data_IF_954196641490
#
_entry.id   IF_954196641490
#
_cell.length_a   1.000
_cell.length_b   1.000
_cell.length_c   1.000
_cell.angle_alpha   90.00
_cell.angle_beta   90.00
_cell.angle_gamma   90.00
#
_symmetry.space_group_name_H-M   'P 1'
#
loop_
_entity.id
_entity.type
_entity.pdbx_description
1 polymer ?
#
# COMPACT_ATOMS: atom_id res chain seq x y z
N UNK A 1 59.43 -36.46 8.17
CA UNK A 1 57.73 -36.83 7.96
C UNK A 1 57.13 -36.01 8.69
N UNK A 2 56.55 -35.38 7.45
CA UNK A 2 55.36 -33.88 7.85
C UNK A 2 53.95 -34.45 7.58
N UNK A 3 53.45 -34.62 9.15
CA UNK A 3 51.87 -35.00 9.08
C UNK A 3 51.70 -33.59 8.70
N UNK A 4 50.65 -33.83 6.91
CA UNK A 4 49.61 -32.83 6.44
C UNK A 4 48.47 -32.98 6.87
N UNK A 5 47.50 -32.30 7.87
CA UNK A 5 46.48 -31.94 8.77
C UNK A 5 45.76 -31.17 7.57
N UNK A 6 44.58 -31.90 6.83
CA UNK A 6 43.70 -31.84 6.08
C UNK A 6 42.59 -31.45 6.70
N UNK A 7 42.25 -30.16 7.08
CA UNK A 7 40.91 -29.76 7.79
C UNK A 7 39.97 -30.24 6.55
N UNK A 8 38.90 -31.18 6.89
CA UNK A 8 37.77 -31.29 5.73
C UNK A 8 36.75 -30.22 6.69
N UNK A 9 36.68 -28.86 6.46
CA UNK A 9 35.31 -28.17 6.27
C UNK A 9 33.81 -28.53 5.72
N UNK A 10 33.35 -28.90 6.84
CA UNK A 10 31.98 -29.70 6.63
C UNK A 10 31.11 -28.27 6.23
N UNK A 11 30.76 -28.35 4.53
CA UNK A 11 30.03 -26.90 4.53
C UNK A 11 28.12 -27.78 4.82
N UNK A 12 27.82 -27.45 6.02
CA UNK A 12 26.35 -27.70 6.53
C UNK A 12 25.74 -26.55 5.66
N UNK A 13 24.77 -27.11 5.07
CA UNK A 13 23.76 -26.39 4.42
C UNK A 13 22.95 -25.36 5.15
N UNK A 14 23.08 -24.67 5.62
CA UNK A 14 22.28 -23.31 6.06
C UNK A 14 20.98 -23.47 5.27
N UNK A 15 19.78 -24.61 5.88
CA UNK A 15 18.74 -24.79 5.45
C UNK A 15 18.20 -23.47 6.59
N UNK A 16 18.10 -22.24 5.61
CA UNK A 16 17.20 -21.28 6.42
C UNK A 16 15.79 -21.53 6.37
N UNK A 17 15.59 -21.71 7.71
CA UNK A 17 14.30 -21.74 8.50
C UNK A 17 13.32 -20.11 8.02
N UNK A 18 12.65 -20.85 6.95
CA UNK A 18 11.69 -19.52 6.59
C UNK A 18 11.08 -19.80 7.57
N UNK A 19 10.28 -18.42 8.37
CA UNK A 19 9.75 -18.23 9.36
C UNK A 19 8.03 -18.96 8.89
N UNK A 20 7.76 -20.14 9.21
CA UNK A 20 6.70 -20.45 9.21
C UNK A 20 5.64 -19.78 10.02
N UNK A 21 4.92 -19.04 9.49
CA UNK A 21 3.79 -18.07 10.16
C UNK A 21 2.33 -18.80 10.62
N UNK A 22 2.27 -19.64 11.96
CA UNK A 22 1.04 -20.48 12.14
C UNK A 22 0.41 -19.36 12.25
N UNK A 23 -1.35 -20.09 11.71
CA UNK A 23 -2.54 -19.13 12.39
C UNK A 23 -3.77 -20.40 12.07
N UNK A 24 -4.94 -19.64 12.17
CA UNK A 24 -6.06 -20.03 12.33
C UNK A 24 -7.10 -19.25 11.28
N UNK A 25 -8.11 -19.85 10.66
CA UNK A 25 -9.12 -18.98 10.20
C UNK A 25 -10.34 -19.69 10.42
N UNK A 26 -11.37 -18.57 10.31
CA UNK A 26 -12.60 -19.22 10.17
C UNK A 26 -13.77 -18.31 10.08
N UNK A 27 -15.11 -18.23 8.99
CA UNK A 27 -16.14 -17.36 9.29
C UNK A 27 -17.01 -17.51 10.23
N UNK A 28 -17.18 -16.05 10.98
CA UNK A 28 -18.32 -16.05 11.33
C UNK A 28 -20.14 -16.28 10.70
N UNK A 29 -20.86 -16.50 11.55
CA UNK A 29 -22.00 -16.61 10.83
C UNK A 29 -22.74 -15.39 9.99
N UNK A 30 -22.01 -14.23 10.50
CA UNK A 30 -22.55 -12.99 9.75
C UNK A 30 -21.74 -12.55 8.73
N UNK A 31 -20.24 -13.95 7.89
CA UNK A 31 -19.65 -13.53 7.19
C UNK A 31 -18.43 -12.68 7.23
N UNK A 32 -18.20 -12.29 8.38
CA UNK A 32 -16.60 -11.77 8.72
C UNK A 32 -15.73 -13.05 8.77
N UNK A 33 -14.98 -12.58 7.97
CA UNK A 33 -13.54 -13.49 8.32
C UNK A 33 -12.42 -13.15 9.28
N UNK A 34 -12.05 -14.03 10.47
CA UNK A 34 -11.66 -13.90 11.28
C UNK A 34 -9.84 -14.84 11.11
N UNK A 35 -9.21 -14.49 11.42
CA UNK A 35 -8.11 -14.81 11.26
C UNK A 35 -7.21 -14.30 12.93
N UNK A 36 -6.03 -15.84 13.17
CA UNK A 36 -5.89 -15.66 14.74
C UNK A 36 -4.55 -16.11 14.30
N UNK A 37 -3.14 -15.63 14.70
CA UNK A 37 -2.17 -16.10 14.72
C UNK A 37 -1.63 -16.07 16.57
N UNK A 38 -1.45 -16.86 16.71
CA UNK A 38 -0.69 -16.77 18.37
C UNK A 38 0.94 -16.76 18.15
N UNK A 39 1.37 -15.87 19.05
CA UNK A 39 2.61 -15.58 19.35
C UNK A 39 3.30 -14.92 20.78
N UNK A 40 3.83 -15.44 21.49
CA UNK A 40 3.83 -14.94 22.84
C UNK A 40 5.55 -14.45 22.80
N UNK A 41 5.94 -14.24 21.66
CA UNK A 41 7.37 -13.82 22.28
C UNK A 41 7.65 -12.29 22.66
N UNK A 42 6.44 -11.76 22.39
CA UNK A 42 6.22 -10.31 23.64
C UNK A 42 4.70 -10.47 23.69
N UNK A 43 4.91 -9.68 25.13
CA UNK A 43 3.45 -9.49 25.82
C UNK A 43 2.23 -8.19 24.67
N UNK A 44 2.38 -8.31 23.65
CA UNK A 44 1.24 -7.40 23.12
C UNK A 44 0.82 -8.01 21.63
N UNK A 45 -0.88 -7.45 21.65
CA UNK A 45 -1.22 -8.04 20.25
C UNK A 45 -1.70 -6.70 19.54
N UNK A 46 -1.50 -7.30 18.39
CA UNK A 46 -2.13 -6.80 17.29
C UNK A 46 -3.83 -6.74 17.07
N UNK A 47 -4.91 -6.17 17.67
CA UNK A 47 -6.35 -6.19 16.56
C UNK A 47 -6.58 -5.11 15.92
N UNK A 48 -6.80 -6.22 14.29
CA UNK A 48 -6.94 -4.96 13.12
C UNK A 48 -8.16 -5.72 12.70
N UNK A 49 -8.77 -4.64 11.43
CA UNK A 49 -9.76 -5.13 10.68
C UNK A 49 -9.55 -4.18 9.14
N UNK A 50 -9.57 -5.16 8.25
CA UNK A 50 -9.26 -5.11 6.77
C UNK A 50 -10.94 -4.55 6.51
N UNK A 51 -11.24 -3.23 5.81
CA UNK A 51 -12.56 -3.30 4.79
C UNK A 51 -12.14 -3.32 3.47
N UNK A 52 -12.67 -4.94 2.89
CA UNK A 52 -12.11 -4.24 1.21
C UNK A 52 -12.91 -3.09 0.70
N UNK A 53 -12.54 -1.69 1.34
CA UNK A 53 -13.50 -0.33 0.76
C UNK A 53 -11.99 0.59 0.18
N UNK A 54 -11.91 0.90 -0.53
CA UNK A 54 -10.49 2.08 -0.74
C UNK A 54 -11.73 3.49 -2.15
N UNK A 55 -10.57 4.04 -2.84
CA UNK A 55 -11.09 5.23 -3.43
C UNK A 55 -11.35 4.61 -4.73
N UNK A 56 -11.37 3.35 -5.08
CA UNK A 56 -11.61 2.94 -6.37
C UNK A 56 -13.29 2.42 -6.04
N UNK A 57 -14.07 2.08 -5.06
CA UNK A 57 -15.24 2.20 -4.68
C UNK A 57 -16.35 3.37 -4.78
N UNK A 58 -15.47 4.70 -4.91
CA UNK A 58 -16.12 5.71 -4.89
C UNK A 58 -16.98 5.81 -6.11
N UNK A 59 -17.64 7.15 -6.55
CA UNK A 59 -18.09 7.56 -8.07
C UNK A 59 -17.46 8.96 -7.90
N UNK A 60 -18.00 9.29 -9.50
CA UNK A 60 -17.31 10.41 -9.71
C UNK A 60 -18.21 11.53 -9.06
N UNK A 61 -17.63 12.69 -8.87
CA UNK A 61 -18.08 13.86 -7.86
C UNK A 61 -18.23 13.50 -6.08
N UNK A 62 -17.91 12.26 -5.74
CA UNK A 62 -17.67 11.77 -4.42
C UNK A 62 -16.59 11.24 -4.08
N UNK A 63 -15.20 11.43 -4.25
CA UNK A 63 -14.04 11.44 -4.21
C UNK A 63 -13.59 11.70 -2.61
N UNK A 64 -12.73 11.29 -2.10
CA UNK A 64 -12.28 11.50 -0.84
C UNK A 64 -13.19 10.36 0.68
N UNK A 65 -14.18 9.66 -0.14
CA UNK A 65 -15.09 8.98 0.84
C UNK A 65 -14.56 8.07 1.93
N UNK A 66 -13.34 6.89 1.17
CA UNK A 66 -13.15 5.67 1.58
C UNK A 66 -11.60 6.94 2.80
N UNK A 67 -11.13 7.40 2.43
CA UNK A 67 -10.40 8.08 3.33
C UNK A 67 -11.02 9.13 4.32
N UNK A 68 -12.02 9.60 4.17
CA UNK A 68 -12.61 10.36 5.00
C UNK A 68 -13.47 9.16 6.18
N UNK A 69 -13.44 8.56 5.61
CA UNK A 69 -14.20 7.39 7.00
C UNK A 69 -13.16 6.85 7.57
N UNK A 70 -11.68 6.52 7.22
CA UNK A 70 -10.50 6.80 8.12
C UNK A 70 -10.18 7.28 9.08
N UNK A 71 -11.37 9.00 8.61
CA UNK A 71 -11.44 9.80 9.93
C UNK A 71 -12.10 9.38 10.93
N UNK A 72 -13.33 9.56 10.41
CA UNK A 72 -14.29 9.28 11.03
C UNK A 72 -14.90 8.35 11.60
N UNK A 73 -14.37 7.23 11.46
CA UNK A 73 -14.56 5.85 12.12
C UNK A 73 -13.56 6.47 13.63
N UNK A 74 -12.62 7.26 13.76
CA UNK A 74 -12.10 8.17 15.02
C UNK A 74 -13.24 8.78 15.85
N UNK A 75 -14.46 9.24 15.12
CA UNK A 75 -14.83 10.56 15.95
C UNK A 75 -15.48 9.69 17.10
N UNK A 76 -15.84 8.64 17.31
CA UNK A 76 -16.99 8.37 18.62
C UNK A 76 -18.01 7.14 17.77
N UNK A 77 -18.60 6.68 18.61
CA UNK A 77 -19.96 5.54 18.46
C UNK A 77 -20.93 5.82 19.68
N UNK A 78 -21.93 4.96 19.40
CA UNK A 78 -23.29 5.27 20.73
C UNK A 78 -22.63 5.57 21.69
N UNK A 79 -21.12 4.42 22.14
CA UNK A 79 -20.94 4.17 23.48
C UNK A 79 -19.72 4.79 23.81
N UNK A 80 -19.15 5.58 22.82
CA UNK A 80 -17.45 5.80 22.77
C UNK A 80 -17.64 7.60 22.52
N UNK A 81 -17.45 8.59 23.45
CA UNK A 81 -17.70 10.22 23.09
C UNK A 81 -17.01 10.06 22.05
N UNK A 82 -16.74 11.65 21.40
CA UNK A 82 -15.96 11.96 20.81
C UNK A 82 -14.76 12.11 20.68
N UNK A 83 -13.79 11.98 20.21
CA UNK A 83 -12.77 12.09 20.34
C UNK A 83 -12.02 11.47 21.76
N UNK A 84 -12.58 9.95 21.99
CA UNK A 84 -12.01 9.32 23.21
C UNK A 84 -11.64 7.93 22.57
N UNK A 85 -11.70 7.45 21.37
CA UNK A 85 -11.91 6.25 20.68
C UNK A 85 -9.94 5.67 21.09
N UNK A 86 -8.75 7.48 20.73
CA UNK A 86 -7.49 6.95 20.96
C UNK A 86 -7.47 6.97 22.17
N UNK A 87 -7.82 7.56 23.25
CA UNK A 87 -7.73 7.85 25.15
C UNK A 87 -8.20 6.60 25.50
N UNK A 88 -9.12 5.75 24.95
CA UNK A 88 -8.84 3.98 25.32
C UNK A 88 -7.69 3.50 24.68
N UNK A 89 -7.27 3.37 23.88
CA UNK A 89 -5.92 2.80 23.62
C UNK A 89 -4.79 3.49 24.47
N UNK A 90 -4.69 4.50 24.37
CA UNK A 90 -3.67 5.45 25.03
C UNK A 90 -3.19 4.93 26.29
N UNK A 91 -4.66 5.22 26.71
CA UNK A 91 -4.81 4.74 28.66
C UNK A 91 -4.41 3.52 29.06
N UNK A 92 -4.04 2.80 27.64
CA UNK A 92 -4.54 0.90 27.99
C UNK A 92 -2.52 0.88 27.78
N UNK A 93 -2.10 2.05 27.32
CA UNK A 93 -0.52 1.73 26.80
C UNK A 93 -0.36 1.25 25.81
N UNK A 94 -1.13 1.53 24.43
CA UNK A 94 -1.30 0.93 23.31
C UNK A 94 -1.09 2.10 22.41
N UNK A 95 -0.83 2.00 21.10
CA UNK A 95 -1.13 2.58 19.74
C UNK A 95 -2.37 2.40 18.95
N UNK A 96 -2.44 3.30 18.05
CA UNK A 96 -3.60 2.98 17.05
C UNK A 96 -3.47 3.66 15.50
N UNK A 97 -3.44 3.33 14.69
CA UNK A 97 -3.44 3.97 12.73
C UNK A 97 -4.08 3.61 11.90
N UNK A 98 -4.55 4.06 11.26
CA UNK A 98 -5.46 3.43 10.02
C UNK A 98 -4.84 3.95 8.64
N UNK A 99 -5.08 3.75 7.46
CA UNK A 99 -4.67 4.05 6.35
C UNK A 99 -5.72 3.27 5.52
N UNK A 100 -5.95 4.14 4.27
CA UNK A 100 -6.18 3.88 2.88
C UNK A 100 -5.77 3.91 1.58
N UNK A 101 -6.22 2.90 0.95
CA UNK A 101 -5.44 2.83 -0.26
C UNK A 101 -6.98 2.90 -1.30
N UNK A 102 -5.92 2.60 -2.43
CA UNK A 102 -7.25 2.29 -3.87
C UNK A 102 -8.06 1.17 -3.88
N UNK A 103 -7.89 0.36 -2.58
CA UNK A 103 -8.33 -1.15 -2.67
C UNK A 103 -8.90 -1.62 -1.12
N UNK A 104 -8.25 -0.96 -0.20
CA UNK A 104 -8.75 -1.02 1.35
C UNK A 104 -8.98 -0.08 2.00
N UNK A 105 -9.78 -0.03 3.22
CA UNK A 105 -9.25 0.76 4.74
C UNK A 105 -8.86 -0.39 5.68
N UNK A 106 -7.73 -0.25 6.38
CA UNK A 106 -7.09 -0.93 7.67
C UNK A 106 -7.23 -0.25 8.20
N UNK A 107 -7.68 -0.55 9.91
CA UNK A 107 -7.41 -0.23 10.90
C UNK A 107 -6.79 -0.94 11.81
N UNK A 108 -5.82 -0.93 12.86
CA UNK A 108 -5.66 -1.20 13.86
C UNK A 108 -5.06 -0.60 15.43
N UNK A 109 -5.48 -1.73 16.40
CA UNK A 109 -5.06 -1.44 17.47
C UNK A 109 -3.78 -2.42 18.28
N UNK A 110 -3.02 -0.95 18.30
CA UNK A 110 -1.43 -2.37 18.90
C UNK A 110 -1.81 -1.90 20.46
N UNK A 111 -1.66 -3.15 21.48
CA UNK A 111 -2.02 -3.22 22.76
C UNK A 111 -1.67 -4.27 23.38
N UNK A 112 -1.11 -4.06 25.03
CA UNK A 112 -1.09 -5.22 25.64
C UNK A 112 -1.88 -6.28 25.58
N UNK A 113 -0.88 -7.50 25.76
CA UNK A 113 -1.97 -8.59 25.39
C UNK A 113 -2.85 -8.98 26.79
N UNK A 114 -2.77 -8.24 27.60
CA UNK A 114 -3.54 -8.16 28.69
C UNK A 114 -5.42 -7.02 28.39
N UNK A 115 -5.08 -6.56 27.41
CA UNK A 115 -5.81 -5.49 26.87
C UNK A 115 -6.75 -6.13 25.65
N UNK A 116 -6.24 -7.31 25.16
CA UNK A 116 -7.44 -7.82 23.91
C UNK A 116 -8.74 -7.53 23.87
N UNK A 117 -8.95 -7.74 25.24
CA UNK A 117 -10.66 -7.30 24.88
C UNK A 117 -10.62 -6.17 24.75
N UNK A 118 -10.59 -5.37 24.81
CA UNK A 118 -10.35 -3.76 24.93
C UNK A 118 -10.45 -3.33 23.63
N UNK A 119 -9.37 -4.02 22.61
CA UNK A 119 -9.07 -3.85 21.43
C UNK A 119 -10.64 -4.57 20.56
N UNK A 120 -10.80 -5.44 20.31
CA UNK A 120 -11.94 -6.43 19.91
C UNK A 120 -13.45 -5.48 20.70
N UNK A 121 -13.44 -4.57 21.47
CA UNK A 121 -14.59 -4.10 21.99
C UNK A 121 -14.55 -2.68 20.87
N UNK A 122 -13.67 -2.10 20.76
CA UNK A 122 -13.28 -0.82 20.39
C UNK A 122 -13.26 -0.75 18.78
N UNK A 123 -12.92 -2.07 17.68
CA UNK A 123 -13.43 -2.49 16.66
C UNK A 123 -15.03 -3.09 16.24
N UNK A 124 -15.22 -3.73 17.31
CA UNK A 124 -16.51 -3.78 16.86
C UNK A 124 -18.05 -2.76 17.31
N UNK A 125 -17.34 -1.21 18.23
CA UNK A 125 -18.12 -0.19 18.36
C UNK A 125 -17.90 0.34 16.63
N UNK A 126 -16.86 0.54 16.05
CA UNK A 126 -16.41 1.23 14.75
C UNK A 126 -17.21 0.92 13.89
N UNK A 127 -17.38 -1.00 14.22
CA UNK A 127 -18.06 -1.93 12.73
C UNK A 127 -19.50 -1.38 12.71
N UNK A 128 -20.51 -1.22 14.36
CA UNK A 128 -21.37 -1.38 14.55
C UNK A 128 -22.11 0.08 14.53
N UNK A 129 -21.51 0.49 15.47
CA UNK A 129 -22.28 1.72 16.32
C UNK A 129 -21.41 2.82 16.44
N UNK A 130 -20.37 3.31 15.10
CA UNK A 130 -19.94 4.14 14.76
C UNK A 130 -21.30 5.51 14.50
N UNK A 131 -20.56 6.96 14.55
CA UNK A 131 -21.75 7.97 14.87
C UNK A 131 -21.46 8.47 13.35
N UNK A 132 -21.85 8.44 12.08
CA UNK A 132 -22.41 8.89 11.35
C UNK A 132 -23.34 10.11 10.89
N UNK A 133 -23.02 11.46 11.93
CA UNK A 133 -23.25 12.31 12.25
C UNK A 133 -23.24 13.94 11.70
N UNK A 134 -23.86 14.51 11.06
CA UNK A 134 -23.41 15.91 10.83
C UNK A 134 -22.70 16.57 11.26
N UNK A 135 -22.42 16.39 12.68
CA UNK A 135 -21.85 17.20 13.76
C UNK A 135 -20.14 16.74 13.68
N UNK A 136 -19.93 15.23 12.97
CA UNK A 136 -18.50 14.76 12.96
C UNK A 136 -18.20 14.62 11.32
N UNK A 137 -19.37 14.61 10.97
CA UNK A 137 -19.31 14.85 8.98
C UNK A 137 -18.43 16.10 9.00
N UNK A 138 -18.75 17.23 9.76
CA UNK A 138 -18.33 18.73 9.22
C UNK A 138 -16.81 18.84 10.10
N UNK A 139 -16.81 18.29 10.81
CA UNK A 139 -15.59 18.54 11.86
C UNK A 139 -14.48 17.61 10.89
N UNK A 140 -14.80 16.05 10.24
CA UNK A 140 -13.60 15.63 9.63
C UNK A 140 -13.40 16.09 8.35
N UNK A 141 -14.58 17.02 7.92
CA UNK A 141 -14.43 17.48 6.28
C UNK A 141 -13.45 18.60 6.57
N UNK A 142 -13.47 19.47 7.53
CA UNK A 142 -12.23 20.56 7.65
C UNK A 142 -10.96 20.06 8.14
N UNK A 143 -11.09 18.75 8.77
CA UNK A 143 -9.50 17.92 9.37
C UNK A 143 -9.16 17.70 7.35
N UNK A 144 -9.74 16.94 6.64
CA UNK A 144 -9.28 15.95 5.60
C UNK A 144 -8.97 17.26 4.19
N UNK A 145 -9.77 18.21 4.55
CA UNK A 145 -9.29 19.45 3.37
C UNK A 145 -8.27 20.06 4.01
N UNK A 146 -7.76 20.42 5.54
CA UNK A 146 -6.24 20.60 5.92
C UNK A 146 -5.15 20.02 5.43
N UNK A 147 -5.52 18.62 5.99
CA UNK A 147 -4.79 17.57 5.53
C UNK A 147 -4.42 17.43 4.00
N UNK A 148 -4.89 17.61 3.09
CA UNK A 148 -5.13 17.80 1.57
C UNK A 148 -4.21 19.18 1.29
N UNK A 149 -4.25 20.23 1.80
CA UNK A 149 -3.79 21.43 1.90
C UNK A 149 -2.16 21.15 2.29
N UNK A 150 -1.83 20.62 3.13
CA UNK A 150 -0.93 20.26 4.06
C UNK A 150 0.16 19.55 3.44
N UNK A 151 -0.51 18.52 2.39
CA UNK A 151 0.46 17.04 2.31
C UNK A 151 0.33 17.43 0.66
N UNK A 152 -0.46 17.60 0.29
CA UNK A 152 -0.78 17.88 -1.71
C UNK A 152 -0.94 19.27 -2.15
N UNK A 153 -1.60 20.05 -2.02
CA UNK A 153 -1.24 21.70 -2.04
C UNK A 153 -0.20 22.83 -2.11
N UNK A 154 0.30 22.37 -0.60
CA UNK A 154 1.33 23.18 -0.26
C UNK A 154 2.94 22.72 -0.19
N UNK A 155 2.73 21.17 -0.62
CA UNK A 155 4.14 20.57 -0.57
C UNK A 155 4.39 20.89 -1.44
N UNK A 156 6.39 20.86 -1.80
CA UNK A 156 6.73 20.96 -3.40
C UNK A 156 6.48 19.50 -3.45
N UNK A 157 6.15 19.12 -5.21
CA UNK A 157 6.19 17.79 -5.46
C UNK A 157 4.72 17.35 -5.09
N UNK A 158 3.60 17.90 -4.44
CA UNK A 158 2.58 17.03 -4.02
C UNK A 158 1.61 16.69 -4.91
N UNK A 159 1.50 17.23 -5.93
CA UNK A 159 0.40 16.60 -6.74
C UNK A 159 1.33 15.71 -7.81
N UNK A 160 2.46 15.50 -7.66
CA UNK A 160 2.66 14.18 -8.17
C UNK A 160 2.37 13.07 -8.21
N UNK A 161 1.81 12.28 -7.47
CA UNK A 161 1.06 11.15 -7.44
C UNK A 161 -0.70 11.63 -7.49
N UNK A 162 -1.74 12.42 -7.62
CA UNK A 162 -2.76 12.69 -8.36
C UNK A 162 -2.64 12.90 -9.52
N UNK A 163 -1.76 13.66 -10.24
CA UNK A 163 -1.49 13.96 -11.61
C UNK A 163 -1.21 12.75 -12.38
N UNK A 164 0.00 11.53 -11.81
CA UNK A 164 0.07 10.45 -11.90
C UNK A 164 -1.09 9.79 -12.27
N UNK A 165 -2.11 9.65 -11.35
CA UNK A 165 -2.93 8.66 -11.58
C UNK A 165 -4.28 9.13 -12.61
N UNK A 166 -4.63 10.72 -12.62
CA UNK A 166 -5.18 10.94 -13.75
C UNK A 166 -4.75 11.31 -14.69
N UNK A 167 -3.67 10.97 -15.49
CA UNK A 167 -3.01 11.17 -16.87
C UNK A 167 -3.21 9.35 -17.17
N UNK A 168 -2.54 8.34 -16.11
CA UNK A 168 -2.90 7.32 -16.04
C UNK A 168 -4.16 6.79 -16.62
N UNK A 169 -5.11 6.87 -15.61
CA UNK A 169 -6.08 6.05 -15.68
C UNK A 169 -7.09 7.18 -16.52
N UNK A 170 -8.21 6.80 -17.57
CA UNK A 170 -8.50 7.35 -17.96
C UNK A 170 -10.05 6.80 -17.67
N UNK A 171 -10.51 5.95 -17.34
CA UNK A 171 -11.67 5.09 -16.96
C UNK A 171 -11.72 4.59 -15.89
N UNK A 172 -10.88 3.93 -15.37
CA UNK A 172 -10.77 2.72 -14.06
C UNK A 172 -10.88 4.27 -12.68
N UNK A 173 -11.66 3.58 -11.39
CA UNK A 173 -11.60 4.48 -10.76
C UNK A 173 -10.49 4.48 -9.87
N UNK A 174 -9.36 4.26 -10.67
CA UNK A 174 -7.87 4.92 -10.03
C UNK A 174 -7.09 5.86 -10.13
N UNK A 175 -8.27 6.93 -11.05
CA UNK A 175 -7.63 8.06 -11.72
C UNK A 175 -8.13 9.22 -10.94
N UNK A 176 -8.05 8.79 -8.91
CA UNK A 176 -7.86 9.67 -8.31
C UNK A 176 -6.91 8.99 -7.20
N UNK A 177 -6.94 10.02 -6.09
CA UNK A 177 -6.03 9.56 -4.84
C UNK A 177 -7.06 9.67 -3.78
N UNK A 178 -6.72 8.79 -2.90
CA UNK A 178 -7.74 8.70 -2.10
C UNK A 178 -8.23 9.65 -1.12
N UNK A 179 -7.16 10.45 -1.33
CA UNK A 179 -7.67 11.83 -0.27
C UNK A 179 -8.84 13.11 -0.98
N UNK A 180 -9.07 12.77 -2.53
CA UNK A 180 -10.00 13.17 -3.36
C UNK A 180 -10.18 14.60 -3.36
N UNK A 181 -10.70 15.01 -4.02
CA UNK A 181 -11.27 16.11 -4.62
C UNK A 181 -11.32 17.55 -3.38
N UNK A 182 -10.77 18.79 -3.07
CA UNK A 182 -11.71 19.76 -2.73
C UNK A 182 -13.52 19.92 -3.16
N UNK A 183 -13.75 19.77 -4.15
CA UNK A 183 -15.07 20.23 -4.78
C UNK A 183 -15.82 18.90 -4.47
N UNK A 184 -15.60 17.75 -4.29
CA UNK A 184 -16.17 16.19 -3.91
C UNK A 184 -16.05 16.56 -2.31
N UNK A 185 -15.58 16.76 -1.75
CA UNK A 185 -15.39 17.02 -0.15
C UNK A 185 -16.41 18.08 0.76
N UNK A 186 -16.50 19.11 -0.50
CA UNK A 186 -17.43 20.02 -0.06
C UNK A 186 -19.10 19.87 -0.69
N UNK A 187 -19.24 18.85 -1.69
CA UNK A 187 -20.25 18.82 -2.02
C UNK A 187 -20.84 17.22 -1.31
N UNK A 188 -20.53 16.53 -1.07
CA UNK A 188 -20.50 15.45 -0.31
C UNK A 188 -21.68 15.80 0.82
N UNK A 189 -22.97 14.90 1.19
CA UNK A 189 -24.02 15.67 1.84
C UNK A 189 -23.77 14.22 2.88
N UNK A 190 -24.41 14.44 3.85
CA UNK A 190 -24.64 13.46 4.93
C UNK A 190 -24.91 12.14 4.53
N UNK A 191 -25.84 12.16 3.69
CA UNK A 191 -26.76 11.16 3.42
C UNK A 191 -25.88 9.81 2.08
N UNK A 192 -24.64 10.77 1.70
CA UNK A 192 -23.87 9.65 0.75
C UNK A 192 -22.85 9.40 2.05
N UNK A 193 -22.32 10.21 3.15
CA UNK A 193 -21.90 9.08 3.99
C UNK A 193 -22.71 8.01 4.95
N UNK A 194 -23.55 8.31 5.44
CA UNK A 194 -24.35 7.11 5.61
C UNK A 194 -24.55 6.36 4.87
N UNK A 195 -25.05 6.38 3.45
CA UNK A 195 -24.95 5.28 2.83
C UNK A 195 -23.72 4.65 2.14
N UNK A 196 -22.72 5.29 2.21
CA UNK A 196 -21.57 4.83 1.52
C UNK A 196 -20.93 3.64 3.14
N UNK A 197 -21.00 3.82 4.27
CA UNK A 197 -20.64 3.20 5.45
C UNK A 197 -21.60 1.81 5.46
N UNK A 198 -23.10 1.80 5.36
CA UNK A 198 -23.84 1.30 5.34
C UNK A 198 -23.72 0.09 4.32
N UNK A 199 -22.94 0.52 3.45
CA UNK A 199 -22.92 -0.51 2.13
C UNK A 199 -21.25 -1.41 1.84
N UNK A 200 -20.08 -0.29 2.73
CA UNK A 200 -18.68 -1.04 3.08
C UNK A 200 -17.94 -1.58 4.30
N UNK A 201 -18.86 -0.82 5.36
CA UNK A 201 -18.14 -0.80 6.29
C UNK A 201 -18.99 -1.98 7.25
N UNK A 202 -19.41 -3.44 6.38
CA UNK A 202 -19.95 -4.73 7.22
C UNK A 202 -19.54 -5.90 7.23
N UNK A 203 -19.71 -6.55 8.27
CA UNK A 203 -18.85 -7.92 8.26
C UNK A 203 -18.14 -8.77 7.40
N UNK A 204 -19.63 -8.77 6.25
CA UNK A 204 -19.01 -9.51 4.92
C UNK A 204 -18.88 -9.11 4.37
N UNK A 205 -18.14 -8.19 4.39
CA UNK A 205 -16.72 -7.08 3.73
C UNK A 205 -15.60 -6.60 4.20
N UNK A 206 -15.67 -7.31 5.44
CA UNK A 206 -14.36 -7.00 6.29
C UNK A 206 -13.46 -8.44 6.59
N UNK A 207 -12.22 -7.92 7.40
CA UNK A 207 -11.59 -8.98 7.60
C UNK A 207 -10.78 -8.62 9.22
N UNK A 208 -10.74 -9.48 9.97
CA UNK A 208 -10.46 -9.47 11.66
C UNK A 208 -9.40 -10.24 11.42
N UNK A 209 -8.26 -9.74 11.90
CA UNK A 209 -6.42 -10.45 12.04
C UNK A 209 -6.25 -9.49 13.13
N UNK A 210 -5.91 -10.90 14.00
CA UNK A 210 -5.73 -10.61 15.24
C UNK A 210 -3.84 -11.61 15.18
N UNK A 211 -2.96 -10.84 15.94
CA UNK A 211 -1.64 -11.23 15.63
C UNK A 211 -1.08 -10.93 17.32
N UNK A 212 -0.41 -11.85 18.06
CA UNK A 212 0.35 -11.75 19.27
C UNK A 212 -0.17 -12.54 20.50
N UNK A 213 0.29 -11.87 21.48
CA UNK A 213 0.02 -12.95 22.50
C UNK A 213 -1.53 -13.07 23.04
N UNK A 214 -2.08 -14.08 22.41
CA UNK A 214 -3.43 -14.66 22.79
C UNK A 214 -3.67 -16.04 22.75
N UNK A 215 -4.56 -16.46 24.02
CA UNK A 215 -5.01 -17.83 23.48
C UNK A 215 -6.26 -17.49 22.52
N UNK A 216 -5.99 -18.50 21.37
CA UNK A 216 -7.51 -18.52 20.49
C UNK A 216 -8.76 -19.27 20.97
N UNK A 217 -9.01 -20.16 21.46
CA UNK A 217 -9.87 -20.32 22.81
C UNK A 217 -10.58 -18.99 23.48
N UNK A 218 -9.65 -18.71 23.64
CA UNK A 218 -10.27 -17.04 24.94
C UNK A 218 -10.55 -16.04 23.65
N UNK A 219 -9.91 -15.63 22.66
CA UNK A 219 -9.94 -14.82 21.63
C UNK A 219 -10.96 -14.90 20.72
N UNK A 220 -11.42 -16.38 20.24
CA UNK A 220 -13.03 -16.99 19.62
C UNK A 220 -14.04 -16.07 20.83
N UNK A 221 -14.11 -16.82 22.00
CA UNK A 221 -14.91 -16.46 22.87
C UNK A 221 -15.77 -14.68 22.77
N UNK A 222 -14.41 -13.92 22.74
CA UNK A 222 -14.09 -12.94 22.72
C UNK A 222 -15.12 -12.43 21.25
N UNK A 223 -14.52 -12.82 20.10
CA UNK A 223 -14.91 -12.77 19.32
C UNK A 223 -16.24 -12.40 19.15
N UNK A 224 -16.85 -13.95 19.50
CA UNK A 224 -18.20 -14.10 19.48
C UNK A 224 -18.82 -13.12 20.12
N UNK A 225 -18.55 -12.91 21.05
CA UNK A 225 -19.29 -11.97 22.32
C UNK A 225 -19.69 -10.59 21.43
N UNK A 226 -18.52 -9.79 21.09
CA UNK A 226 -18.78 -8.54 20.29
C UNK A 226 -19.06 -8.43 18.62
N UNK A 227 -18.79 -9.56 17.97
CA UNK A 227 -18.78 -9.63 16.46
C UNK A 227 -19.94 -10.17 16.09
N UNK A 228 -20.69 -11.22 16.80
CA UNK A 228 -21.76 -12.41 16.18
C UNK A 228 -22.77 -11.86 16.17
N UNK A 229 -23.16 -10.56 16.93
CA UNK A 229 -23.91 -10.47 16.59
C UNK A 229 -24.77 -8.70 15.90
N UNK A 230 -23.04 -8.51 15.39
CA UNK A 230 -23.55 -7.84 14.38
C UNK A 230 -24.12 -8.03 13.03
N UNK A 231 -25.01 -7.06 12.27
CA UNK A 231 -25.43 -7.42 11.26
C UNK A 231 -24.96 -7.59 9.91
N UNK A 232 -24.74 -8.78 9.28
CA UNK A 232 -24.47 -8.76 8.04
C UNK A 232 -25.27 -7.81 6.94
N UNK A 233 -24.59 -7.01 5.95
CA UNK A 233 -24.47 -6.29 4.72
C UNK A 233 -25.39 -7.23 4.19
N UNK A 234 -26.91 -6.38 3.76
CA UNK A 234 -28.01 -7.00 3.15
C UNK A 234 -28.12 -6.62 1.42
N UNK A 235 -27.18 -5.69 1.09
CA UNK A 235 -26.82 -5.25 -0.19
C UNK A 235 -25.73 -5.87 -0.67
N UNK A 236 -25.37 -6.36 -2.06
CA UNK A 236 -24.24 -7.05 -2.85
C UNK A 236 -23.36 -4.83 -2.65
N UNK A 237 -22.21 -5.98 -2.28
CA UNK A 237 -20.90 -5.04 -2.45
C UNK A 237 -20.40 -4.85 -3.84
N UNK A 238 -20.66 -3.34 -4.05
CA UNK A 238 -20.17 -2.85 -5.36
C UNK A 238 -19.06 -3.06 -5.87
N UNK A 239 -18.51 -3.60 -7.03
CA UNK A 239 -17.21 -3.57 -7.02
C UNK A 239 -16.56 -3.17 -8.75
N UNK A 240 -16.02 -2.25 -9.17
CA UNK A 240 -15.87 -1.60 -10.23
C UNK A 240 -15.42 -2.66 -11.47
N UNK A 241 -16.10 -2.63 -12.40
CA UNK A 241 -15.85 -3.76 -13.52
C UNK A 241 -15.03 -3.32 -14.94
N UNK A 242 -14.69 -1.99 -14.89
CA UNK A 242 -14.10 -0.99 -15.59
C UNK A 242 -12.74 -1.47 -15.51
N UNK A 243 -12.90 -2.05 -17.29
CA UNK A 243 -11.08 -2.24 -17.59
C UNK A 243 -10.67 -0.87 -17.53
N UNK A 244 -9.61 -0.72 -17.62
CA UNK A 244 -8.28 0.43 -17.97
C UNK A 244 -7.92 0.08 -19.60
N UNK A 245 -8.10 1.04 -20.78
CA UNK A 245 -7.18 0.43 -21.95
C UNK A 245 -6.09 0.58 -22.04
N UNK A 246 -5.51 -0.11 -22.45
CA UNK A 246 -3.96 -0.55 -22.46
C UNK A 246 -3.63 0.10 -24.06
N UNK A 247 -2.41 0.62 -24.18
CA UNK A 247 -2.04 0.98 -25.63
C UNK A 247 -2.24 2.15 -26.39
N UNK A 248 -2.25 3.34 -24.97
CA UNK A 248 -3.10 4.43 -25.89
C UNK A 248 -1.86 5.62 -26.36
N UNK A 249 -1.17 4.77 -26.58
CA UNK A 249 0.24 6.05 -26.81
C UNK A 249 1.01 6.64 -25.53
N UNK A 250 2.13 7.05 -25.78
CA UNK A 250 2.68 8.08 -25.05
C UNK A 250 2.08 9.48 -24.97
N UNK A 251 1.44 9.52 -23.21
CA UNK A 251 1.17 11.13 -22.81
C UNK A 251 1.64 11.63 -21.92
N UNK A 252 1.93 13.05 -22.44
CA UNK A 252 2.79 13.70 -22.00
C UNK A 252 2.23 14.88 -21.44
N UNK A 253 2.96 15.74 -20.03
CA UNK A 253 2.40 16.90 -19.70
C UNK A 253 2.90 17.63 -19.06
N UNK A 254 2.62 18.72 -18.79
CA UNK A 254 3.64 19.93 -17.51
C UNK A 254 3.09 20.34 -16.76
N UNK A 255 3.36 20.05 -15.68
CA UNK A 255 2.93 20.47 -14.02
C UNK A 255 3.71 21.66 -13.99
N UNK A 256 2.61 23.05 -14.14
CA UNK A 256 3.35 24.13 -13.51
C UNK A 256 3.12 24.46 -11.93
N UNK A 257 4.24 24.42 -11.32
CA UNK A 257 4.18 24.58 -9.58
C UNK A 257 5.15 25.72 -9.08
N UNK A 258 5.31 25.53 -7.63
CA UNK A 258 6.76 26.40 -6.95
C UNK A 258 7.53 25.45 -6.59
N UNK A 259 7.76 24.88 -7.08
CA UNK A 259 8.78 23.76 -7.30
C UNK A 259 10.18 24.38 -7.96
N UNK A 260 11.59 24.13 -6.84
CA UNK A 260 12.36 24.67 -7.04
C UNK A 260 13.06 24.17 -8.27
N UNK A 261 13.19 22.92 -7.91
CA UNK A 261 14.00 22.07 -9.25
C UNK A 261 12.88 21.43 -10.32
N UNK A 262 13.34 20.94 -11.39
CA UNK A 262 12.41 20.32 -12.48
C UNK A 262 12.23 18.65 -11.70
N UNK A 263 11.37 18.00 -11.66
CA UNK A 263 10.90 16.57 -11.33
C UNK A 263 10.67 16.26 -12.73
N UNK A 264 10.89 14.91 -12.72
CA UNK A 264 10.40 13.94 -13.89
C UNK A 264 9.63 12.73 -13.47
N UNK A 265 8.03 12.25 -13.55
CA UNK A 265 7.91 11.00 -13.50
C UNK A 265 7.34 10.88 -14.86
N UNK A 266 7.72 8.88 -14.70
CA UNK A 266 7.55 8.62 -15.94
C UNK A 266 6.50 7.35 -14.94
N UNK A 267 5.13 7.24 -15.60
CA UNK A 267 4.02 5.84 -15.57
C UNK A 267 3.94 5.15 -16.27
N UNK A 268 4.22 3.64 -15.87
CA UNK A 268 4.12 2.79 -16.95
C UNK A 268 2.94 1.75 -16.45
N UNK A 269 1.58 1.06 -17.07
CA UNK A 269 0.62 0.28 -16.55
C UNK A 269 1.31 -0.96 -16.37
N UNK A 270 1.40 -1.74 -15.45
CA UNK A 270 1.70 -3.18 -15.28
C UNK A 270 0.68 -4.34 -15.08
N UNK A 271 0.82 -5.16 -14.59
CA UNK A 271 -0.33 -6.22 -14.50
C UNK A 271 -0.57 -5.44 -13.11
N UNK A 272 -2.30 -6.77 -12.53
CA UNK A 272 -2.84 -6.97 -11.26
C UNK A 272 -1.82 -7.41 -10.47
N UNK A 273 -1.58 -7.12 -8.88
CA UNK A 273 -0.74 -7.89 -7.71
C UNK A 273 -1.06 -9.10 -7.80
N UNK A 274 -0.20 -10.21 -7.94
CA UNK A 274 -0.07 -11.67 -7.40
C UNK A 274 -0.25 -12.41 -8.98
N UNK A 275 0.04 -11.96 -9.92
CA UNK A 275 -0.37 -12.46 -11.59
C UNK A 275 1.52 -12.69 -11.75
N UNK A 276 1.79 -13.52 -12.01
CA UNK A 276 2.89 -14.08 -12.57
C UNK A 276 3.89 -12.81 -12.87
N UNK A 277 3.26 -12.34 -13.85
CA UNK A 277 4.08 -11.24 -15.00
C UNK A 277 4.46 -9.92 -13.82
N UNK A 278 3.93 -9.71 -12.30
CA UNK A 278 3.94 -8.84 -11.65
C UNK A 278 5.14 -9.06 -10.74
N UNK A 279 5.89 -10.19 -10.33
CA UNK A 279 6.66 -10.30 -9.44
C UNK A 279 7.96 -10.22 -10.06
N UNK A 280 7.71 -10.04 -11.94
CA UNK A 280 9.03 -9.94 -12.66
C UNK A 280 9.36 -8.31 -12.69
N UNK A 281 8.13 -7.66 -12.84
CA UNK A 281 7.81 -6.16 -12.60
C UNK A 281 8.07 -5.53 -11.21
N UNK A 282 8.02 -5.85 -10.59
CA UNK A 282 8.72 -5.77 -8.99
C UNK A 282 9.63 -5.59 -8.94
N UNK A 283 9.94 -7.10 -8.95
CA UNK A 283 11.68 -7.15 -8.95
C UNK A 283 12.66 -5.97 -10.04
N UNK A 284 12.37 -6.13 -11.02
CA UNK A 284 12.56 -4.82 -12.02
C UNK A 284 12.67 -3.64 -11.08
N UNK A 285 11.84 -3.38 -10.70
CA UNK A 285 11.66 -2.02 -10.29
C UNK A 285 12.96 -2.15 -8.71
N UNK A 286 12.70 -3.07 -8.02
CA UNK A 286 13.87 -2.80 -6.98
C UNK A 286 15.05 -3.27 -7.29
N UNK A 287 15.25 -3.64 -8.33
CA UNK A 287 16.75 -3.59 -9.42
C UNK A 287 17.24 -2.24 -9.59
N UNK A 288 16.42 -1.63 -10.24
CA UNK A 288 16.31 -0.14 -10.57
C UNK A 288 16.31 0.68 -9.39
N UNK A 289 15.98 0.42 -8.63
CA UNK A 289 15.98 1.93 -7.51
C UNK A 289 16.21 1.72 -6.06
N UNK A 290 16.14 0.23 -5.50
CA UNK A 290 15.88 -0.25 -4.13
C UNK A 290 17.53 0.08 -3.75
N UNK A 291 18.28 0.78 -2.68
CA UNK A 291 19.16 1.01 -1.86
C UNK A 291 20.10 2.03 -3.16
N UNK A 292 21.17 2.40 -2.88
CA UNK A 292 22.20 3.09 -3.02
C UNK A 292 23.03 2.73 -4.03
N UNK A 293 23.03 1.67 -4.56
CA UNK A 293 23.60 0.81 -5.59
C UNK A 293 22.88 -0.20 -6.58
N UNK A 294 21.42 0.75 -6.39
CA UNK A 294 20.62 0.54 -7.73
C UNK A 294 20.84 1.10 -8.81
N UNK A 295 20.80 1.03 -10.24
CA UNK A 295 21.31 1.45 -11.08
C UNK A 295 20.48 2.54 -11.34
N UNK A 296 19.20 3.19 -11.46
CA UNK A 296 19.23 4.76 -11.30
C UNK A 296 20.47 5.34 -9.83
N UNK A 297 20.24 5.11 -8.80
CA UNK A 297 21.19 5.91 -8.07
C UNK A 297 22.55 5.72 -8.10
N UNK A 298 22.82 4.79 -8.84
CA UNK A 298 24.13 4.54 -8.88
C UNK A 298 24.97 5.65 -10.36
N UNK A 299 23.98 5.49 -11.32
CA UNK A 299 24.31 5.96 -12.54
C UNK A 299 23.42 7.37 -13.04
N UNK A 300 22.97 7.41 -12.22
CA UNK A 300 22.23 9.10 -12.53
C UNK A 300 22.84 9.79 -11.07
N UNK A 301 22.45 9.84 -9.78
CA UNK A 301 22.78 10.34 -8.99
C UNK A 301 24.41 9.83 -8.42
N UNK A 302 25.06 9.58 -8.41
CA UNK A 302 26.66 8.83 -7.84
C UNK A 302 27.67 9.20 -9.05
N UNK A 303 26.96 8.63 -10.26
CA UNK A 303 28.15 8.76 -11.92
C UNK A 303 28.14 10.28 -12.57
N UNK A 304 26.65 10.15 -13.18
CA UNK A 304 26.65 11.29 -13.95
C UNK A 304 26.34 12.82 -13.03
N UNK A 305 25.74 12.69 -12.18
CA UNK A 305 25.33 13.62 -11.14
C UNK A 305 24.20 14.02 -11.77
N UNK A 306 23.25 14.03 -12.56
CA UNK A 306 22.20 14.44 -13.48
C UNK A 306 21.00 14.18 -12.41
N UNK A 307 20.98 13.78 -10.85
CA UNK A 307 19.86 13.93 -10.29
C UNK A 307 20.08 14.53 -8.82
N UNK A 308 19.26 15.04 -7.72
CA UNK A 308 19.40 14.91 -6.64
C UNK A 308 19.28 13.52 -6.11
N UNK A 309 18.47 13.05 -6.54
CA UNK A 309 18.33 11.48 -6.29
C UNK A 309 16.95 10.98 -7.63
N UNK A 310 16.90 9.38 -7.49
CA UNK A 310 16.31 9.14 -8.81
C UNK A 310 15.54 7.89 -8.35
N UNK A 311 14.02 7.34 -8.61
CA UNK A 311 13.68 6.13 -7.76
C UNK A 311 12.78 5.34 -9.05
N UNK A 312 12.34 4.35 -8.60
CA UNK A 312 11.11 3.39 -9.23
C UNK A 312 10.42 2.43 -7.86
N UNK A 313 8.95 2.46 -7.98
CA UNK A 313 8.52 1.69 -7.19
C UNK A 313 7.54 0.91 -8.27
N UNK A 314 7.00 -0.19 -7.71
CA UNK A 314 5.64 -0.80 -8.09
C UNK A 314 4.50 -0.39 -6.80
N UNK A 315 3.54 0.53 -7.89
CA UNK A 315 2.28 0.92 -7.23
C UNK A 315 1.45 -0.27 -7.38
N UNK A 316 1.48 -1.29 -6.30
CA UNK A 316 0.66 -2.76 -6.57
C UNK A 316 -0.58 -2.79 -6.33
N UNK A 317 -1.91 -2.83 -7.46
CA UNK A 317 -3.12 -3.22 -6.79
C UNK A 317 -3.86 -4.00 -7.32
N UNK A 318 -4.99 -4.21 -6.75
CA UNK A 318 -5.74 -5.29 -7.25
C UNK A 318 -6.02 -5.29 -8.68
N UNK A 319 -6.62 -4.54 -9.76
CA UNK A 319 -6.53 -3.95 -10.62
C UNK A 319 -5.18 -3.80 -11.19
N UNK A 320 -5.46 -3.33 -12.68
CA UNK A 320 -3.50 -3.50 -13.21
C UNK A 320 -3.31 -2.18 -12.74
N UNK A 321 -1.74 -2.04 -11.68
CA UNK A 321 -1.40 -1.00 -11.38
C UNK A 321 -0.25 -0.42 -12.32
N UNK A 322 0.70 0.49 -11.43
CA UNK A 322 1.45 1.24 -12.06
C UNK A 322 2.84 0.61 -11.75
N UNK A 323 3.85 1.17 -12.55
CA UNK A 323 5.04 1.47 -11.85
C UNK A 323 5.54 2.94 -12.01
N UNK A 324 5.90 3.45 -11.07
CA UNK A 324 6.37 4.92 -11.28
C UNK A 324 7.50 4.66 -10.73
N UNK A 325 8.38 6.00 -12.02
CA UNK A 325 9.75 6.50 -12.14
C UNK A 325 9.71 6.95 -12.13
N UNK A 326 10.42 8.40 -10.93
CA UNK A 326 10.79 9.28 -10.74
C UNK A 326 12.32 10.11 -10.57
N UNK A 327 12.58 11.24 -11.26
CA UNK A 327 13.29 11.96 -10.63
C UNK A 327 13.44 13.20 -10.28
N UNK A 328 14.22 13.96 -9.86
CA UNK A 328 14.62 15.40 -9.54
C UNK A 328 16.17 15.52 -10.09
N UNK A 329 15.88 16.45 -10.96
CA UNK A 329 17.07 16.90 -11.80
C UNK A 329 18.16 17.87 -10.70
N UNK A 330 19.47 17.61 -10.96
CA UNK A 330 20.20 17.95 -10.29
C UNK A 330 20.48 19.70 -10.57
N UNK A 331 21.14 20.46 -9.70
CA UNK A 331 20.95 22.30 -10.36
C UNK A 331 21.47 22.50 -12.03
N UNK A 332 20.79 23.36 -12.62
CA UNK A 332 21.34 23.58 -13.95
C UNK A 332 21.06 22.34 -14.73
N UNK A 333 20.90 21.06 -14.46
CA UNK A 333 20.09 19.79 -14.88
C UNK A 333 19.23 19.76 -16.19
N UNK A 334 19.35 19.93 -17.63
CA UNK A 334 17.87 19.68 -18.43
C UNK A 334 16.99 18.54 -17.94
N UNK A 335 15.48 19.33 -17.58
CA UNK A 335 14.55 17.74 -17.14
C UNK A 335 14.93 16.43 -18.38
N UNK A 336 14.99 16.90 -20.17
CA UNK A 336 14.95 16.22 -20.85
C UNK A 336 16.29 15.21 -20.77
N UNK A 337 17.43 15.68 -20.23
CA UNK A 337 18.56 14.96 -20.09
C UNK A 337 18.56 13.82 -19.08
N UNK A 338 17.89 14.66 -17.72
CA UNK A 338 17.64 13.01 -16.66
C UNK A 338 16.96 12.32 -17.25
N UNK A 339 15.23 12.99 -17.93
CA UNK A 339 14.73 11.62 -18.71
C UNK A 339 15.22 10.82 -19.43
N UNK A 340 16.27 10.79 -20.35
CA UNK A 340 16.95 10.22 -21.73
C UNK A 340 17.64 9.07 -20.08
N UNK A 341 18.22 9.80 -19.36
CA UNK A 341 18.99 8.77 -17.87
C UNK A 341 18.48 7.85 -18.35
N UNK A 342 17.25 8.26 -17.22
CA UNK A 342 16.42 7.23 -16.76
C UNK A 342 16.04 6.51 -17.91
N UNK A 343 15.56 6.55 -19.07
CA UNK A 343 15.18 5.80 -20.31
C UNK A 343 16.45 4.58 -20.83
N UNK A 344 17.59 5.42 -20.53
CA UNK A 344 18.89 4.86 -21.11
C UNK A 344 18.75 3.73 -19.99
N UNK A 345 18.66 3.81 -18.61
CA UNK A 345 18.53 2.66 -17.60
C UNK A 345 17.58 1.25 -17.89
N UNK A 346 16.80 1.72 -18.59
CA UNK A 346 15.27 1.07 -18.40
C UNK A 346 15.66 0.17 -20.09
N UNK A 347 16.29 0.96 -20.93
CA UNK A 347 16.40 0.09 -22.37
C UNK A 347 18.20 -1.07 -22.16
N UNK A 348 18.42 -0.05 -21.34
CA UNK A 348 20.22 -1.79 -20.90
C UNK A 348 18.67 -2.76 -20.62
N UNK A 349 18.35 -2.92 -19.44
CA UNK A 349 17.58 -3.90 -18.70
C UNK A 349 16.70 -4.91 -19.97
N UNK A 350 16.20 -4.00 -21.39
CA UNK A 350 16.05 -4.86 -22.31
C UNK A 350 16.50 -5.15 -23.40
N UNK A 351 17.72 -5.10 -23.45
CA UNK A 351 18.93 -5.12 -24.27
C UNK A 351 19.74 -6.05 -23.87
N UNK A 352 19.95 -6.38 -22.33
CA UNK A 352 21.03 -7.21 -21.73
C UNK A 352 20.72 -7.77 -20.23
N UNK A 353 21.19 -9.00 -20.21
CA UNK A 353 20.64 -9.65 -19.22
C UNK A 353 21.04 -9.52 -17.84
N UNK A 354 20.62 -9.20 -16.92
CA UNK A 354 21.10 -8.86 -15.69
C UNK A 354 22.42 -9.87 -15.16
N UNK A 355 23.30 -9.12 -14.66
CA UNK A 355 24.45 -9.97 -14.47
C UNK A 355 23.99 -11.31 -13.23
N UNK A 356 24.58 -12.20 -12.98
CA UNK A 356 24.39 -13.18 -12.06
C UNK A 356 24.58 -12.58 -10.70
N UNK A 357 25.46 -12.05 -10.16
CA UNK A 357 25.96 -11.60 -9.20
C UNK A 357 24.42 -10.38 -8.80
N UNK A 358 24.09 -9.34 -9.66
CA UNK A 358 23.16 -8.34 -9.66
C UNK A 358 21.84 -9.31 -9.02
N UNK A 359 21.69 -10.47 -9.89
CA UNK A 359 20.26 -10.92 -9.47
C UNK A 359 20.29 -11.71 -8.43
N UNK A 360 21.38 -12.42 -7.72
CA UNK A 360 21.53 -12.91 -6.57
C UNK A 360 21.25 -11.95 -5.48
N UNK A 361 21.88 -10.77 -6.15
CA UNK A 361 21.63 -9.54 -4.82
C UNK A 361 20.32 -9.39 -5.13
N UNK A 362 19.68 -8.77 -5.81
CA UNK A 362 18.06 -8.75 -6.08
C UNK A 362 16.82 -10.01 -5.20
N UNK A 363 17.62 -11.08 -5.25
CA UNK A 363 16.68 -12.04 -4.62
C UNK A 363 16.82 -11.75 -3.29
N UNK A 364 18.49 -11.55 -2.66
CA UNK A 364 18.73 -11.19 -1.18
C UNK A 364 17.56 -10.65 -1.11
N UNK A 365 17.93 -9.27 -1.40
CA UNK A 365 17.33 -7.76 -1.20
C UNK A 365 15.44 -8.58 -1.05
N UNK A 366 14.97 -9.34 -1.69
CA UNK A 366 13.36 -9.73 -1.59
C UNK A 366 13.35 -10.23 -0.34
N UNK A 367 14.20 -11.36 -0.57
CA UNK A 367 13.84 -12.56 0.69
C UNK A 367 13.96 -11.55 1.94
N UNK A 368 14.55 -10.57 1.87
CA UNK A 368 15.20 -9.53 3.45
C UNK A 368 14.02 -8.59 3.52
N UNK A 369 13.67 -7.93 2.51
CA UNK A 369 12.45 -7.60 2.55
C UNK A 369 10.61 -7.92 2.94
N UNK A 370 10.81 -9.41 2.36
CA UNK A 370 9.57 -10.02 2.75
C UNK A 370 9.79 -10.50 4.24
N UNK A 371 10.97 -10.86 4.67
CA UNK A 371 11.18 -11.34 5.87
C UNK A 371 10.73 -10.12 7.15
N UNK A 372 11.47 -8.87 6.66
CA UNK A 372 11.09 -7.63 7.88
C UNK A 372 9.35 -7.42 7.62
N UNK A 373 8.52 -7.01 6.20
CA UNK A 373 7.20 -6.98 6.75
C UNK A 373 6.73 -7.76 7.48
N UNK A 374 7.12 -9.14 7.76
CA UNK A 374 6.56 -9.82 8.91
C UNK A 374 6.86 -10.02 10.10
N UNK A 375 7.43 -9.31 10.53
CA UNK A 375 8.50 -8.94 11.93
C UNK A 375 7.74 -8.41 13.10
N UNK A 376 7.00 -7.93 13.04
CA UNK A 376 6.40 -7.39 13.82
C UNK A 376 4.81 -7.84 14.16
N UNK A 377 3.82 -7.61 15.14
CA UNK A 377 2.35 -8.82 15.26
C UNK A 377 1.59 -7.71 14.11
N UNK A 378 1.85 -6.42 14.17
CA UNK A 378 0.68 -5.85 13.08
C UNK A 378 0.81 -6.38 11.87
N UNK A 379 2.70 -6.39 11.61
CA UNK A 379 2.65 -6.50 9.91
C UNK A 379 2.12 -8.02 9.25
N UNK A 380 2.39 -8.96 10.49
CA UNK A 380 1.85 -10.21 10.25
C UNK A 380 0.43 -10.12 10.02
N UNK A 381 -0.38 -9.32 11.43
CA UNK A 381 -2.06 -9.18 11.15
C UNK A 381 -2.11 -8.60 9.66
N UNK A 382 -1.61 -7.35 9.16
CA UNK A 382 -1.81 -6.68 7.92
C UNK A 382 -1.83 -7.89 6.92
N UNK A 383 -0.53 -8.45 6.86
CA UNK A 383 -0.24 -9.70 5.68
C UNK A 383 -1.32 -10.25 5.41
N UNK A 384 -1.93 -11.02 6.63
CA UNK A 384 -2.67 -12.13 6.73
C UNK A 384 -3.97 -11.68 6.10
N UNK A 385 -4.39 -10.47 6.45
CA UNK A 385 -5.76 -9.70 5.98
C UNK A 385 -5.84 -9.29 4.68
N UNK A 386 -4.75 -9.00 4.22
CA UNK A 386 -4.14 -8.21 2.95
C UNK A 386 -4.39 -9.84 1.86
N UNK A 387 -3.52 -10.84 2.38
CA UNK A 387 -3.43 -12.23 1.76
C UNK A 387 -5.13 -13.01 1.54
N UNK A 388 -5.56 -12.75 2.51
CA UNK A 388 -7.11 -13.51 2.21
C UNK A 388 -8.21 -12.34 1.68
N UNK A 389 -7.93 -10.82 1.68
CA UNK A 389 -8.69 -10.13 0.91
C UNK A 389 -8.50 -10.19 -0.86
N UNK A 390 -7.49 -10.14 -0.97
CA UNK A 390 -7.16 -9.80 -1.99
C UNK A 390 -7.12 -11.17 -3.32
N UNK A 391 -6.63 -12.30 -2.69
CA UNK A 391 -6.13 -14.26 -2.98
C UNK A 391 -7.22 -14.98 -2.41
N UNK A 392 -7.90 -14.58 -1.72
CA UNK A 392 -8.51 -15.30 -0.87
C UNK A 392 -7.86 -17.24 -0.04
N UNK A 393 -6.48 -16.12 0.14
CA UNK A 393 -5.29 -17.54 0.70
C UNK A 393 -4.53 -16.69 1.32
N UNK A 394 -5.00 -16.57 3.01
CA UNK A 394 -3.83 -16.21 3.96
C UNK A 394 -2.64 -17.13 4.10
N UNK A 395 -2.35 -18.13 4.14
CA UNK A 395 -0.45 -18.38 3.38
C UNK A 395 -0.16 -18.45 2.12
N UNK A 396 -0.57 -17.17 1.80
CA UNK A 396 0.52 -16.52 1.30
C UNK A 396 2.05 -16.14 1.36
N UNK A 397 1.68 -15.56 3.18
CA UNK A 397 2.33 -14.95 4.06
C UNK A 397 3.46 -16.08 3.61
N UNK A 398 3.69 -17.12 3.75
CA UNK A 398 4.37 -18.13 3.96
C UNK A 398 5.14 -18.71 2.68
N UNK A 399 4.30 -18.57 1.46
CA UNK A 399 4.54 -18.96 0.47
C UNK A 399 4.67 -17.98 -1.07
N UNK A 400 4.54 -16.38 -0.42
CA UNK A 400 4.51 -15.65 -1.59
C UNK A 400 6.04 -15.63 -2.14
N UNK A 401 7.03 -15.52 -1.37
CA UNK A 401 8.44 -15.69 -1.36
C UNK A 401 8.96 -16.47 -2.70
N UNK A 402 8.12 -17.90 -2.55
CA UNK A 402 8.73 -18.72 -3.62
C UNK A 402 8.34 -18.54 -5.18
N UNK A 403 7.06 -17.39 -5.70
CA UNK A 403 6.93 -16.92 -6.58
C UNK A 403 7.78 -15.84 -7.08
N UNK A 404 8.30 -15.22 -6.42
CA UNK A 404 9.48 -13.94 -6.41
C UNK A 404 10.87 -15.15 -7.01
N UNK A 405 10.92 -16.49 -6.24
CA UNK A 405 12.44 -16.90 -6.39
C UNK A 405 12.23 -17.99 -7.74
N UNK A 406 11.09 -17.86 -8.28
CA UNK A 406 10.68 -18.75 -9.51
C UNK A 406 11.07 -17.85 -10.78
N UNK A 407 11.16 -16.41 -10.84
CA UNK A 407 11.59 -15.25 -11.82
C UNK A 407 12.81 -15.41 -11.87
N UNK A 408 13.56 -15.50 -13.34
CA UNK A 408 14.43 -16.03 -14.13
C UNK A 408 14.88 -14.09 -14.49
N UNK A 409 15.98 -14.01 -14.82
CA UNK A 409 16.85 -13.24 -15.65
C UNK A 409 15.88 -12.78 -16.68
N UNK A 410 15.31 -13.58 -17.99
CA UNK A 410 15.14 -13.38 -18.74
C UNK A 410 13.26 -13.36 -18.71
N UNK A 411 13.12 -13.41 -17.26
CA UNK A 411 11.65 -12.73 -16.66
C UNK A 411 11.75 -11.60 -17.03
N UNK A 412 12.81 -10.67 -16.62
CA UNK A 412 13.09 -9.56 -15.88
C UNK A 412 13.08 -8.58 -17.35
N UNK A 413 13.84 -9.23 -18.65
CA UNK A 413 14.54 -8.38 -19.53
C UNK A 413 12.50 -8.51 -20.46
N UNK A 414 12.21 -9.59 -20.30
CA UNK A 414 11.10 -9.67 -20.82
C UNK A 414 9.77 -8.90 -20.36
N UNK A 415 9.67 -8.81 -18.98
CA UNK A 415 9.11 -7.76 -18.19
C UNK A 415 9.12 -6.22 -18.78
N UNK A 416 10.54 -5.83 -18.87
CA UNK A 416 10.86 -4.30 -19.27
C UNK A 416 10.85 -4.37 -20.54
N UNK A 417 10.54 -5.41 -21.63
CA UNK A 417 10.01 -4.99 -23.09
C UNK A 417 8.88 -4.94 -23.09
N UNK A 418 8.11 -5.95 -22.29
CA UNK A 418 7.02 -5.83 -22.25
C UNK A 418 5.90 -4.65 -21.65
N UNK A 419 6.35 -3.83 -20.67
CA UNK A 419 5.76 -3.02 -19.63
C UNK A 419 6.34 -1.23 -20.17
N UNK A 420 8.13 -1.17 -20.52
CA UNK A 420 8.72 0.11 -20.01
C UNK A 420 8.47 0.14 -21.58
N UNK A 421 7.28 1.48 -22.28
CA UNK A 421 7.36 1.02 -23.88
C UNK A 421 7.28 2.60 -23.75
N UNK A 422 7.39 2.97 -24.70
CA UNK A 422 6.87 4.27 -24.74
C UNK A 422 5.05 4.21 -24.92
N UNK A 423 4.58 3.21 -25.68
CA UNK A 423 3.41 3.27 -25.76
C UNK A 423 2.28 2.91 -24.55
N UNK A 424 3.03 2.81 -23.42
CA UNK A 424 2.47 2.15 -21.95
C UNK A 424 3.03 3.22 -21.03
N UNK A 425 3.30 4.54 -21.37
CA UNK A 425 4.02 5.47 -20.66
C UNK A 425 3.22 6.86 -20.59
N UNK A 426 3.45 7.55 -19.30
CA UNK A 426 2.65 8.90 -18.99
C UNK A 426 4.62 9.25 -18.71
N UNK A 427 4.76 10.70 -19.25
CA UNK A 427 5.99 11.27 -18.76
C UNK A 427 5.02 12.85 -18.20
N UNK A 428 5.20 12.94 -17.10
CA UNK A 428 5.20 14.23 -16.07
C UNK A 428 5.95 14.47 -16.11
N UNK A 429 6.33 16.21 -16.68
CA UNK A 429 7.45 17.27 -15.96
C UNK A 429 6.52 18.19 -14.90
N UNK A 430 7.10 18.33 -13.58
CA UNK A 430 7.15 19.46 -12.74
C UNK A 430 8.01 20.24 -13.17
N UNK A 431 7.83 21.62 -13.18
CA UNK A 431 8.24 22.77 -13.57
C UNK A 431 8.10 23.72 -12.81
N UNK A 432 9.13 24.64 -12.55
CA UNK A 432 8.93 26.16 -11.70
C UNK A 432 7.65 27.07 -12.52
N UNK A 433 6.91 27.46 -12.22
CA UNK A 433 5.96 28.61 -12.91
C UNK A 433 6.67 29.74 -12.39
N UNK A 434 7.59 30.87 -13.41
CA UNK A 434 8.33 31.85 -12.81
C UNK A 434 7.43 32.72 -12.61
N UNK A 435 5.79 33.16 -13.11
CA UNK A 435 4.87 34.19 -11.77
C UNK A 435 4.53 33.79 -10.62
N UNK A 436 4.71 32.49 -10.37
CA UNK A 436 4.36 31.86 -8.69
C UNK A 436 5.72 32.08 -7.91
N UNK A 437 6.56 32.45 -7.97
CA UNK A 437 8.05 32.25 -7.79
C UNK A 437 8.20 33.52 -7.18
N UNK A 438 7.58 34.74 -7.71
CA UNK A 438 7.91 35.94 -7.97
C UNK A 438 6.90 36.87 -6.64
N UNK A 439 6.45 35.94 -5.68
CA UNK A 439 5.25 36.66 -4.51
C UNK A 439 6.26 36.41 -2.92
#
# INVERSE_FOLDING_TARGET
MKKLLVSLCLALPFAGFAQNIKFTEYDLPNGLHVILHEDHSTPIVAVTVLYHVGSKNEQVGRTGMAHFFEHLLFEGSENIGRGEYAKYVENAGGALNANTTQDRTFYYDLVPSNQLELGLWLESERMLHAKVESVGIETQREVVKEEKRMRYDNQPYGQLFPEALSHAYKKHPYAWAPIGSMEDLNAAKDEDFVNFYKTFYVPNNAVLSIAGDINPEQAKQLIDRYFAGIPRGTKAIPRPTVVEPTNLGEVRDTIWGKDELPMILEAYHIPAQGTPEFYAVDMLNTLLSNGQSSRLNKHLVDEKELALFCGAFTFNLEDPGLTLAFGLANMGVDPKTLEDGMNAEFDQVKSELVSEQEFQKLRNQIESDFIQRNSSMAGIAESLANYHTYYGNANLINTEIERYMKVTREDLTAAAKKYYTPQNRVVLYFLNDPKLSSN
#
